data_IF_642127016165
#
_entry.id   IF_642127016165
#
_cell.length_a   1.000
_cell.length_b   1.000
_cell.length_c   1.000
_cell.angle_alpha   90.00
_cell.angle_beta   90.00
_cell.angle_gamma   90.00
#
_symmetry.space_group_name_H-M   'P 1'
#
loop_
_entity.id
_entity.type
_entity.pdbx_description
1 polymer ?
#
# COMPACT_ATOMS: atom_id res chain seq x y z
N UNK A 1 -21.01 -4.86 3.20
CA UNK A 1 -20.36 -5.66 4.28
C UNK A 1 -18.58 -5.92 4.05
N UNK A 2 -17.59 -5.53 4.99
CA UNK A 2 -16.75 -5.25 4.64
C UNK A 2 -16.33 -6.91 5.22
N UNK A 3 -15.83 -7.69 4.22
CA UNK A 3 -15.18 -8.89 4.26
C UNK A 3 -13.62 -8.96 4.94
N UNK A 4 -13.59 -9.37 6.51
CA UNK A 4 -13.01 -9.16 7.07
C UNK A 4 -11.91 -9.75 7.19
N UNK A 5 -12.17 -11.53 6.76
CA UNK A 5 -11.20 -12.12 6.62
C UNK A 5 -10.36 -11.84 5.37
N UNK A 6 -10.81 -11.31 4.50
CA UNK A 6 -9.76 -10.50 3.21
C UNK A 6 -8.88 -9.96 3.67
N UNK A 7 -9.17 -9.13 4.63
CA UNK A 7 -8.24 -7.68 4.61
C UNK A 7 -6.99 -8.15 5.23
N UNK A 8 -5.92 -7.20 4.87
CA UNK A 8 -5.14 -7.14 5.75
C UNK A 8 -5.07 -6.95 7.32
N UNK A 9 -4.40 -7.56 8.24
CA UNK A 9 -4.52 -7.25 9.84
C UNK A 9 -4.40 -5.80 9.86
N UNK A 10 -3.70 -4.98 9.47
CA UNK A 10 -3.22 -3.52 10.01
C UNK A 10 -4.38 -2.95 9.28
N UNK A 11 -5.45 -3.32 8.36
CA UNK A 11 -6.64 -2.33 7.68
C UNK A 11 -7.83 -2.81 8.78
N UNK A 12 -7.72 -3.81 8.89
CA UNK A 12 -8.69 -4.11 10.11
C UNK A 12 -8.82 -3.48 11.81
N UNK A 13 -7.36 -3.28 12.02
CA UNK A 13 -7.07 -2.79 12.90
C UNK A 13 -7.62 -0.66 12.90
N UNK A 14 -6.78 -0.37 11.75
CA UNK A 14 -6.89 1.11 11.67
C UNK A 14 -8.03 1.78 10.93
N UNK A 15 -8.59 1.46 10.16
CA UNK A 15 -9.99 1.20 9.17
C UNK A 15 -11.17 0.91 9.48
N UNK A 16 -11.47 0.04 10.29
CA UNK A 16 -12.34 -0.59 10.38
C UNK A 16 -13.74 -0.01 11.03
N UNK A 17 -13.21 0.77 11.74
CA UNK A 17 -13.93 1.44 13.02
C UNK A 17 -14.81 2.39 12.32
N UNK A 18 -14.44 3.12 11.28
CA UNK A 18 -14.19 4.30 10.64
C UNK A 18 -15.32 3.73 9.67
N UNK A 19 -15.13 3.02 8.34
CA UNK A 19 -16.20 2.01 7.99
C UNK A 19 -17.50 1.62 8.77
N UNK A 20 -17.37 0.94 9.78
CA UNK A 20 -18.83 0.67 10.63
C UNK A 20 -19.53 1.97 10.77
N UNK A 21 -18.83 2.81 11.01
CA UNK A 21 -19.69 4.39 11.46
C UNK A 21 -20.15 4.95 9.81
N UNK A 22 -19.55 4.57 9.07
CA UNK A 22 -20.04 5.22 7.83
C UNK A 22 -18.90 6.63 7.19
N UNK A 23 -18.17 6.48 8.19
CA UNK A 23 -17.58 7.54 7.45
C UNK A 23 -16.17 6.68 6.29
N UNK A 24 -16.51 6.44 5.59
CA UNK A 24 -15.96 5.76 4.28
C UNK A 24 -14.82 6.58 3.80
N UNK A 25 -14.85 7.65 3.32
CA UNK A 25 -13.87 8.82 3.09
C UNK A 25 -12.49 8.43 4.10
N UNK A 26 -12.72 8.39 5.94
CA UNK A 26 -11.78 8.50 6.85
C UNK A 26 -11.19 6.78 6.62
N UNK A 27 -12.09 5.68 6.28
CA UNK A 27 -11.84 4.90 6.14
C UNK A 27 -10.66 4.22 5.19
N UNK A 28 -11.32 4.80 4.29
CA UNK A 28 -10.26 4.62 3.06
C UNK A 28 -9.00 5.52 2.90
N UNK A 29 -9.13 6.92 3.37
CA UNK A 29 -8.06 7.41 3.90
C UNK A 29 -6.90 6.37 4.81
N UNK A 30 -7.23 6.19 5.92
CA UNK A 30 -6.35 5.71 6.64
C UNK A 30 -5.80 4.30 6.07
N UNK A 31 -6.80 3.16 5.27
CA UNK A 31 -6.44 2.32 5.04
C UNK A 31 -5.14 3.02 3.92
N UNK A 32 -5.32 3.67 2.70
CA UNK A 32 -4.19 4.32 1.97
C UNK A 32 -2.98 4.99 2.86
N UNK A 33 -3.27 5.69 3.92
CA UNK A 33 -1.92 5.99 4.85
C UNK A 33 -1.40 4.39 5.16
N UNK A 34 -2.05 3.37 5.38
CA UNK A 34 -1.12 2.30 6.11
C UNK A 34 -0.33 1.69 4.93
N UNK A 35 -1.27 1.93 3.95
CA UNK A 35 0.13 1.68 2.55
C UNK A 35 1.50 2.56 2.29
N UNK A 36 1.43 3.73 2.63
CA UNK A 36 2.25 4.69 2.63
C UNK A 36 3.48 4.48 3.90
N UNK A 37 2.55 4.05 5.11
CA UNK A 37 3.40 3.83 6.19
C UNK A 37 4.70 2.29 5.47
N UNK A 38 3.87 1.37 5.52
CA UNK A 38 4.48 0.04 4.83
C UNK A 38 5.51 0.13 3.98
N UNK A 39 5.22 0.62 2.35
CA UNK A 39 6.12 1.27 1.76
C UNK A 39 7.23 2.05 1.99
N UNK A 40 7.33 2.99 2.97
CA UNK A 40 8.13 4.04 3.42
C UNK A 40 8.96 3.07 4.56
N UNK A 41 8.27 2.55 5.52
CA UNK A 41 9.03 1.57 6.03
C UNK A 41 9.97 0.10 5.29
N UNK A 42 9.58 -0.13 4.63
CA UNK A 42 10.19 -1.32 3.83
C UNK A 42 11.37 -1.24 3.09
N UNK A 43 11.25 -0.17 2.25
CA UNK A 43 11.96 0.77 1.31
C UNK A 43 13.37 1.83 2.46
N UNK A 44 13.28 1.60 3.47
CA UNK A 44 14.13 1.96 4.06
C UNK A 44 13.80 4.16 4.41
N UNK A 45 12.75 4.56 3.74
CA UNK A 45 12.58 5.76 3.37
C UNK A 45 12.77 7.04 4.66
N UNK A 46 12.67 7.80 4.89
CA UNK A 46 12.70 9.10 5.87
C UNK A 46 11.32 9.88 5.53
N UNK A 47 10.62 10.28 6.51
CA UNK A 47 9.52 10.92 6.90
C UNK A 47 9.26 11.81 5.39
N UNK A 48 10.31 12.54 5.13
CA UNK A 48 9.88 12.98 3.88
C UNK A 48 9.90 12.82 2.83
N UNK A 49 9.86 11.46 2.55
CA UNK A 49 8.99 10.53 1.34
C UNK A 49 7.72 10.23 1.30
N UNK A 50 7.14 10.83 0.78
CA UNK A 50 5.70 10.32 0.41
C UNK A 50 4.67 10.54 -0.68
N UNK A 51 3.49 9.85 -0.51
CA UNK A 51 2.55 9.87 -1.98
C UNK A 51 3.35 9.11 -3.41
N UNK A 52 2.55 9.39 -4.25
CA UNK A 52 3.52 8.69 -5.88
C UNK A 52 5.08 8.83 -5.60
N UNK A 53 5.70 10.00 -5.22
CA UNK A 53 7.03 10.12 -5.35
C UNK A 53 7.78 8.76 -4.43
N UNK A 54 7.16 8.43 -3.43
CA UNK A 54 7.22 7.96 -2.23
C UNK A 54 7.17 5.90 -3.59
N UNK A 55 6.27 5.78 -3.63
CA UNK A 55 5.93 4.41 -4.15
C UNK A 55 6.88 4.61 -5.82
N UNK A 56 6.34 5.51 -6.21
CA UNK A 56 8.04 5.20 -7.87
C UNK A 56 9.07 4.90 -7.49
N UNK A 57 9.37 5.80 -6.00
CA UNK A 57 11.20 5.24 -5.97
C UNK A 57 11.57 3.27 -5.42
N UNK A 58 9.79 3.53 -4.12
CA UNK A 58 9.96 1.72 -4.11
C UNK A 58 9.80 1.01 -4.74
N UNK A 59 9.19 0.88 -5.75
CA UNK A 59 9.01 0.38 -6.94
C UNK A 59 9.58 0.33 -8.04
N UNK A 60 10.78 1.43 -8.45
CA UNK A 60 11.25 1.52 -9.44
C UNK A 60 11.92 0.17 -9.98
N UNK A 61 11.86 0.18 -11.44
CA UNK A 61 11.90 -1.06 -11.95
C UNK A 61 13.56 -1.38 -12.28
N UNK A 62 14.46 -0.45 -12.23
CA UNK A 62 15.86 -1.10 -11.96
C UNK A 62 16.73 -1.27 -11.23
N UNK A 63 15.94 -0.31 -9.99
CA UNK A 63 16.33 0.09 -8.49
C UNK A 63 15.98 -0.02 -7.14
N UNK A 64 14.58 0.06 -7.32
CA UNK A 64 13.31 0.11 -6.14
C UNK A 64 14.12 -1.31 -5.47
N UNK A 65 13.90 -0.53 -3.85
CA UNK A 65 14.08 -1.92 -3.03
C UNK A 65 12.69 -2.92 -2.89
N UNK A 66 11.36 -2.46 -3.23
CA UNK A 66 10.16 -3.15 -3.50
C UNK A 66 10.20 -4.15 -4.53
N UNK A 67 10.97 -3.90 -5.98
CA UNK A 67 10.99 -4.26 -6.84
C UNK A 67 10.98 -5.34 -7.10
N UNK A 68 10.58 -6.43 -7.83
CA UNK A 68 10.78 -8.00 -7.84
C UNK A 68 11.70 -8.05 -8.90
N UNK A 69 13.12 -7.94 -8.69
CA UNK A 69 14.13 -8.13 -9.79
C UNK A 69 14.08 -9.35 -10.56
N UNK A 70 13.07 -10.67 -10.29
CA UNK A 70 13.00 -11.73 -11.25
C UNK A 70 12.12 -11.86 -12.03
N UNK A 71 11.22 -10.76 -12.27
CA UNK A 71 10.40 -10.56 -13.63
C UNK A 71 10.44 -9.96 -14.28
N UNK A 72 9.75 -9.63 -15.56
CA UNK A 72 10.12 -8.88 -16.53
C UNK A 72 10.08 -7.12 -16.62
N UNK A 73 11.15 -6.18 -16.62
CA UNK A 73 10.86 -5.10 -16.87
C UNK A 73 9.48 -4.24 -16.76
N UNK A 74 8.63 -4.49 -17.90
CA UNK A 74 7.02 -4.27 -17.87
C UNK A 74 6.18 -4.33 -17.32
N UNK A 75 6.42 -5.68 -16.25
CA UNK A 75 5.59 -5.84 -15.04
C UNK A 75 5.92 -5.33 -13.86
N UNK A 76 7.17 -4.68 -13.36
CA UNK A 76 7.82 -4.15 -12.45
C UNK A 76 7.10 -2.87 -12.83
N UNK A 77 7.25 -2.18 -13.83
CA UNK A 77 6.78 -1.00 -14.37
C UNK A 77 5.23 -0.72 -13.72
N UNK A 78 4.63 -1.98 -14.66
CA UNK A 78 2.96 -1.78 -14.25
C UNK A 78 2.53 -2.03 -12.61
N UNK A 79 3.18 -2.78 -11.80
CA UNK A 79 3.05 -2.81 -10.07
C UNK A 79 3.69 -1.13 -9.96
N UNK A 80 4.84 -0.70 -10.21
CA UNK A 80 5.30 0.75 -9.92
C UNK A 80 4.21 1.81 -10.31
N UNK A 81 3.34 1.58 -11.50
CA UNK A 81 2.05 2.36 -11.64
C UNK A 81 0.81 2.23 -11.04
N UNK A 82 0.99 1.01 -10.92
CA UNK A 82 -0.37 0.66 -9.64
C UNK A 82 -0.11 1.31 -8.53
N UNK A 83 0.56 1.46 -7.43
CA UNK A 83 0.92 1.32 -6.40
C UNK A 83 1.14 2.91 -6.44
N UNK A 84 2.29 3.89 -6.96
CA UNK A 84 1.37 4.98 -7.72
C UNK A 84 0.28 5.75 -7.80
N UNK A 85 -0.48 5.16 -8.77
CA UNK A 85 -1.39 5.76 -9.06
C UNK A 85 -2.65 5.39 -8.01
N UNK A 86 -2.59 4.26 -7.03
CA UNK A 86 -3.33 3.94 -5.72
C UNK A 86 -3.32 5.43 -4.73
N UNK A 87 -1.90 5.33 -4.28
CA UNK A 87 -1.74 6.35 -3.27
C UNK A 87 -1.73 7.85 -4.04
N UNK A 88 -1.64 8.27 -4.97
CA UNK A 88 -2.03 9.65 -5.68
C UNK A 88 -3.62 9.79 -5.90
N UNK A 89 -4.35 8.59 -5.94
CA UNK A 89 -5.69 8.36 -6.03
C UNK A 89 -6.39 8.35 -4.40
N UNK A 90 -5.92 8.07 -3.73
CA UNK A 90 -6.96 7.68 -2.33
C UNK A 90 -6.46 8.39 -1.49
N UNK A 91 -5.02 8.73 -1.40
CA UNK A 91 -4.78 9.15 0.18
C UNK A 91 -4.90 10.78 0.30
N UNK A 92 -5.00 11.31 -0.51
CA UNK A 92 -5.04 13.13 -1.11
C UNK A 92 -6.10 13.54 -1.56
N UNK A 93 -7.87 12.91 -1.86
CA UNK A 93 -8.50 13.86 -2.34
C UNK A 93 -9.13 14.50 -1.24
N UNK A 94 -8.94 14.73 0.00
CA UNK A 94 -9.71 16.21 0.71
C UNK A 94 -8.72 17.35 0.59
N UNK A 95 -7.79 17.19 0.04
CA UNK A 95 -6.63 18.77 -0.21
C UNK A 95 -7.47 19.57 -1.53
N UNK A 96 -7.97 18.85 -2.25
CA UNK A 96 -8.15 19.72 -3.58
C UNK A 96 -9.79 19.54 -3.54
N UNK A 97 -10.53 18.86 -3.97
CA UNK A 97 -11.63 18.38 -4.17
C UNK A 97 -12.74 17.92 -3.16
N UNK A 98 -14.14 18.11 -2.19
CA UNK A 98 -14.61 17.31 -1.49
C UNK A 98 -15.31 16.19 -2.25
N UNK A 99 -14.54 15.48 -3.26
CA UNK A 99 -14.72 13.93 -3.45
C UNK A 99 -15.66 13.33 -1.98
N UNK A 100 -16.39 13.11 -2.03
CA UNK A 100 -17.44 12.64 -0.45
C UNK A 100 -17.63 10.85 -0.95
N UNK A 101 -16.92 9.73 -0.58
CA UNK A 101 -16.91 8.49 -0.85
C UNK A 101 -18.35 8.12 -0.03
N UNK A 102 -20.06 8.09 -0.92
CA UNK A 102 -20.96 7.76 -0.23
C UNK A 102 -21.17 6.17 -0.20
N UNK A 103 -20.93 6.13 -0.90
CA UNK A 103 -21.23 4.16 -1.37
C UNK A 103 -20.36 3.74 -0.66
N UNK A 104 -20.74 2.34 0.40
CA UNK A 104 -19.94 1.83 0.89
C UNK A 104 -19.38 0.53 0.01
N UNK A 105 -20.18 0.56 -1.46
CA UNK A 105 -19.20 -0.49 -2.35
C UNK A 105 -17.87 -0.15 -2.29
N UNK A 106 -18.18 1.78 -3.05
CA UNK A 106 -16.85 2.11 -3.27
C UNK A 106 -15.26 2.05 -2.32
N UNK A 107 -16.55 2.41 -0.98
CA UNK A 107 -15.09 2.34 -0.21
C UNK A 107 -14.24 0.65 0.59
N UNK A 108 -15.15 -0.40 -0.19
CA UNK A 108 -14.42 -1.65 0.25
C UNK A 108 -14.16 -1.90 -0.71
N UNK A 109 -13.80 -1.73 -2.14
CA UNK A 109 -13.14 -2.24 -3.47
C UNK A 109 -11.90 -0.91 -2.99
N UNK A 110 -11.96 0.29 -2.39
CA UNK A 110 -10.83 0.90 -2.40
C UNK A 110 -9.64 0.05 -1.12
N UNK A 111 -11.06 -0.34 -0.15
CA UNK A 111 -9.71 -0.61 0.99
C UNK A 111 -8.78 -2.25 0.95
N UNK A 112 -9.88 -2.66 -0.02
CA UNK A 112 -9.70 -4.01 -0.64
C UNK A 112 -8.43 -3.97 -1.93
N UNK A 113 -8.04 -2.95 -2.11
CA UNK A 113 -7.44 -2.41 -3.21
C UNK A 113 -5.94 -2.42 -2.08
N UNK A 114 -6.18 -0.91 -0.92
CA UNK A 114 -5.21 -1.32 -0.13
C UNK A 114 -4.55 -2.87 0.57
N UNK A 115 -5.14 -3.45 0.99
CA UNK A 115 -4.77 -4.77 1.49
C UNK A 115 -4.23 -5.48 0.87
N UNK A 116 -4.42 -5.61 -0.59
CA UNK A 116 -4.04 -6.25 -1.81
C UNK A 116 -2.43 -5.73 -1.86
N UNK A 117 -2.34 -4.64 -1.59
CA UNK A 117 -0.99 -3.63 -2.01
C UNK A 117 -0.14 -3.97 -0.55
N UNK A 118 -0.87 -3.68 0.79
CA UNK A 118 0.13 -4.12 2.06
C UNK A 118 0.35 -5.56 1.52
N UNK A 119 -0.30 -6.94 1.12
CA UNK A 119 0.24 -7.95 1.39
C UNK A 119 1.73 -8.15 0.11
N UNK A 120 1.42 -7.41 -0.64
CA UNK A 120 2.42 -7.15 -2.13
C UNK A 120 3.84 -6.87 -1.62
N UNK A 121 3.39 -5.62 -0.56
CA UNK A 121 4.33 -5.26 0.67
C UNK A 121 5.67 -6.12 1.22
N UNK A 122 4.33 -6.84 2.18
CA UNK A 122 5.02 -7.98 2.93
C UNK A 122 5.80 -8.97 2.62
N UNK A 123 5.26 -9.65 1.18
CA UNK A 123 5.91 -10.23 0.41
C UNK A 123 7.33 -10.04 -0.34
N UNK A 124 7.44 -8.71 -0.40
CA UNK A 124 9.01 -8.24 -0.75
C UNK A 124 9.92 -8.37 0.93
N UNK A 125 9.21 -8.12 1.71
CA UNK A 125 10.10 -8.10 3.70
C UNK A 125 10.54 -9.58 4.04
N UNK A 126 9.24 -10.74 3.28
CA UNK A 126 9.53 -11.99 3.14
C UNK A 126 10.80 -12.52 2.45
N UNK A 127 10.99 -12.33 1.53
CA UNK A 127 12.00 -12.64 0.27
C UNK A 127 13.81 -12.23 1.27
N UNK A 128 13.93 -10.72 1.47
CA UNK A 128 15.13 -10.92 1.99
C UNK A 128 15.67 -11.44 3.71
N UNK A 129 14.42 -12.25 4.22
CA UNK A 129 15.03 -12.91 5.33
C UNK A 129 15.90 -14.16 4.59
N UNK A 130 15.67 -14.27 3.62
CA UNK A 130 16.07 -16.07 3.00
C UNK A 130 18.00 -15.92 2.87
N UNK A 131 18.72 -14.94 3.11
CA UNK A 131 20.08 -15.06 2.60
C UNK A 131 20.89 -14.57 3.89
N UNK A 132 21.47 -15.56 4.55
CA UNK A 132 22.36 -15.61 5.71
C UNK A 132 23.04 -16.64 5.11
N UNK A 133 24.53 -16.13 4.92
CA UNK A 133 25.38 -17.58 4.68
C UNK A 133 25.69 -18.14 6.09
N UNK A 134 25.25 -19.83 5.84
CA UNK A 134 25.63 -20.10 7.33
C UNK A 134 26.65 -19.79 7.81
N UNK A 135 26.97 -19.36 9.25
CA UNK A 135 28.69 -19.81 10.17
C UNK A 135 29.15 -20.96 9.87
N UNK A 136 29.88 -20.75 8.88
CA UNK A 136 31.38 -21.55 8.99
C UNK A 136 32.09 -21.97 10.24
N UNK A 137 31.91 -22.61 11.14
CA UNK A 137 33.19 -23.40 12.38
C UNK A 137 33.89 -22.56 12.70
#
# INVERSE_FOLDING_TARGET
MLPKALLHPVIVEKALVSFTRGEYDTAVFQAFKQVEIAVREAGGYSDKDFGMPLARKAFDPKKGPLSDMDIPEGEREGLQSLVAGALGSYKNPHSHRSVTIEDPTDAVEMIMLASHILRIVDSRLSKDVGTSPASTI
#
